data_IF_381004360256
#
_entry.id   IF_381004360256
#
_cell.length_a   1.000
_cell.length_b   1.000
_cell.length_c   1.000
_cell.angle_alpha   90.00
_cell.angle_beta   90.00
_cell.angle_gamma   90.00
#
_symmetry.space_group_name_H-M   'P 1'
#
loop_
_entity.id
_entity.type
_entity.pdbx_description
1 polymer ?
#
# COMPACT_ATOMS: atom_id res chain seq x y z
N UNK A 1 -9.92 -17.93 -32.88
CA UNK A 1 -10.83 -18.30 -31.12
C UNK A 1 -9.33 -19.30 -29.91
N UNK A 2 -8.28 -19.65 -30.60
CA UNK A 2 -7.09 -20.05 -29.64
C UNK A 2 -6.37 -19.52 -28.80
N UNK A 3 -6.52 -18.15 -29.08
CA UNK A 3 -5.34 -17.34 -27.99
C UNK A 3 -5.77 -17.03 -26.57
N UNK A 4 -7.24 -16.94 -26.47
CA UNK A 4 -7.91 -15.99 -25.48
C UNK A 4 -7.85 -17.62 -23.92
N UNK A 5 -7.34 -18.35 -24.14
CA UNK A 5 -7.28 -19.44 -23.18
C UNK A 5 -6.31 -19.99 -23.06
N UNK A 6 -5.16 -18.97 -22.24
CA UNK A 6 -3.66 -19.11 -21.94
C UNK A 6 -3.77 -18.74 -20.77
N UNK A 7 -2.88 -19.45 -19.87
CA UNK A 7 -3.42 -19.61 -18.50
C UNK A 7 -2.15 -17.48 -18.41
N UNK A 8 -2.95 -17.10 -17.50
CA UNK A 8 -1.83 -16.09 -16.92
C UNK A 8 -0.66 -16.38 -16.44
N UNK A 9 0.84 -15.32 -16.66
CA UNK A 9 1.72 -14.89 -15.72
C UNK A 9 1.78 -14.29 -14.98
N UNK A 10 2.49 -15.05 -13.70
CA UNK A 10 2.21 -14.01 -12.60
C UNK A 10 4.51 -13.93 -12.48
N UNK A 11 4.43 -13.00 -12.34
CA UNK A 11 6.37 -12.64 -12.16
C UNK A 11 5.98 -11.68 -11.15
N UNK A 12 7.65 -11.43 -10.17
CA UNK A 12 8.05 -10.66 -8.85
C UNK A 12 9.47 -10.14 -9.30
N UNK A 13 9.20 -8.52 -9.15
CA UNK A 13 10.36 -7.84 -8.77
C UNK A 13 10.70 -8.33 -7.58
N UNK A 14 12.50 -8.31 -7.91
CA UNK A 14 13.42 -8.53 -6.82
C UNK A 14 13.01 -8.42 -5.17
N UNK A 15 12.29 -7.43 -4.89
CA UNK A 15 11.98 -7.04 -3.36
C UNK A 15 10.50 -7.74 -2.96
N UNK A 16 9.81 -7.74 -4.18
CA UNK A 16 8.62 -8.44 -3.88
C UNK A 16 8.28 -9.95 -4.56
N UNK A 17 9.44 -10.43 -4.06
CA UNK A 17 9.00 -12.31 -4.08
C UNK A 17 8.33 -12.69 -3.54
N UNK A 18 8.72 -12.46 -1.72
CA UNK A 18 7.97 -13.15 -0.75
C UNK A 18 6.76 -12.83 -0.91
N UNK A 19 5.87 -11.18 -0.86
CA UNK A 19 4.39 -11.47 -1.14
C UNK A 19 4.15 -12.35 -2.90
N UNK A 20 4.45 -12.00 -3.72
CA UNK A 20 4.46 -12.67 -4.69
C UNK A 20 4.03 -14.39 -5.04
N UNK A 21 4.95 -14.89 -4.19
CA UNK A 21 4.90 -15.96 -4.13
C UNK A 21 3.13 -16.60 -2.95
N UNK A 22 3.00 -15.73 -2.27
CA UNK A 22 2.16 -15.66 -1.66
C UNK A 22 0.41 -15.30 -2.45
N UNK A 23 0.99 -14.42 -3.48
CA UNK A 23 -0.13 -14.21 -4.20
C UNK A 23 -0.56 -15.09 -5.50
N UNK A 24 0.61 -15.62 -5.46
CA UNK A 24 0.67 -17.17 -6.59
C UNK A 24 0.07 -18.01 -6.34
N UNK A 25 -0.01 -18.31 -4.95
CA UNK A 25 0.05 -19.43 -4.16
C UNK A 25 -1.79 -19.20 -3.68
N UNK A 26 -2.38 -18.03 -3.53
CA UNK A 26 -3.87 -18.03 -3.34
C UNK A 26 -4.32 -17.97 -4.77
N UNK A 27 -3.42 -17.34 -5.66
CA UNK A 27 -4.08 -17.70 -7.24
C UNK A 27 -4.47 -19.08 -7.97
N UNK A 28 -3.72 -20.04 -7.22
CA UNK A 28 -3.19 -21.31 -7.08
C UNK A 28 -2.53 -21.42 -8.69
N UNK A 29 -1.34 -20.90 -9.25
CA UNK A 29 -0.17 -21.15 -9.90
C UNK A 29 1.24 -20.82 -9.66
N UNK A 30 1.88 -21.33 -10.05
CA UNK A 30 3.39 -21.07 -9.77
C UNK A 30 4.10 -19.80 -10.68
N UNK A 31 4.56 -19.19 -9.91
CA UNK A 31 5.52 -17.62 -10.09
C UNK A 31 6.58 -17.94 -11.23
N UNK A 32 6.11 -17.13 -11.68
CA UNK A 32 6.95 -17.76 -13.03
C UNK A 32 8.60 -17.18 -13.05
N UNK A 33 9.47 -17.41 -13.45
CA UNK A 33 10.74 -17.56 -13.05
C UNK A 33 11.91 -16.06 -13.89
N UNK A 34 12.17 -15.10 -13.09
CA UNK A 34 12.87 -14.22 -13.65
C UNK A 34 13.65 -14.25 -13.28
N UNK A 35 15.19 -13.88 -14.04
CA UNK A 35 16.71 -13.53 -13.63
C UNK A 35 17.35 -12.40 -13.89
N UNK A 36 17.51 -11.47 -12.90
CA UNK A 36 18.46 -10.45 -13.18
C UNK A 36 19.79 -10.32 -13.05
N UNK A 37 20.17 -10.01 -13.95
CA UNK A 37 21.84 -10.09 -14.33
C UNK A 37 22.65 -8.72 -13.99
N UNK A 38 23.66 -8.89 -13.22
CA UNK A 38 24.04 -7.48 -12.76
C UNK A 38 25.31 -7.23 -13.30
N UNK A 39 25.69 -6.23 -14.40
CA UNK A 39 26.70 -5.83 -14.47
C UNK A 39 27.96 -5.48 -13.81
N UNK A 40 29.06 -5.13 -13.90
CA UNK A 40 30.10 -4.51 -13.32
C UNK A 40 30.33 -3.28 -12.92
N UNK A 41 29.54 -2.06 -13.13
CA UNK A 41 29.19 -1.02 -12.70
C UNK A 41 27.98 -0.39 -12.34
N UNK A 42 26.92 -1.83 -12.34
CA UNK A 42 25.65 -1.93 -11.20
C UNK A 42 24.16 -1.63 -11.85
N UNK A 43 24.92 -1.25 -13.35
CA UNK A 43 23.49 -1.76 -14.08
C UNK A 43 23.48 -3.36 -13.88
N UNK A 44 21.64 -3.51 -14.65
CA UNK A 44 21.41 -5.01 -15.00
C UNK A 44 20.28 -4.99 -15.71
N UNK A 45 20.25 -6.24 -16.13
CA UNK A 45 19.45 -6.57 -17.28
C UNK A 45 18.37 -7.60 -16.46
N UNK A 46 16.66 -7.18 -16.88
CA UNK A 46 15.87 -8.52 -16.46
C UNK A 46 15.72 -9.46 -17.82
N UNK A 47 15.91 -10.61 -17.09
CA UNK A 47 15.21 -11.66 -18.23
C UNK A 47 14.18 -12.72 -17.65
N UNK A 48 13.44 -13.09 -18.59
CA UNK A 48 11.89 -14.09 -18.44
C UNK A 48 12.69 -15.29 -18.79
N UNK A 49 12.76 -16.43 -18.09
CA UNK A 49 13.23 -17.60 -18.07
C UNK A 49 12.24 -18.79 -18.80
N UNK A 50 11.03 -17.66 -19.31
CA UNK A 50 10.11 -18.88 -20.36
C UNK A 50 8.89 -17.95 -20.98
N UNK A 51 8.37 -18.99 -22.14
CA UNK A 51 7.95 -17.64 -23.03
C UNK A 51 6.47 -16.99 -22.33
N UNK A 52 6.40 -15.94 -22.26
CA UNK A 52 5.50 -15.14 -22.25
C UNK A 52 4.26 -14.59 -23.70
N UNK A 53 4.73 -14.80 -24.66
CA UNK A 53 4.23 -14.13 -25.96
C UNK A 53 3.04 -14.93 -26.38
N UNK A 54 2.06 -13.41 -26.45
CA UNK A 54 0.61 -13.28 -26.25
C UNK A 54 -0.07 -14.09 -24.75
N UNK A 55 0.41 -13.55 -23.79
CA UNK A 55 -0.15 -14.06 -22.73
C UNK A 55 -0.60 -13.12 -22.02
N UNK A 56 -1.61 -13.15 -21.40
CA UNK A 56 -1.65 -11.74 -19.57
C UNK A 56 -0.51 -11.50 -18.84
N UNK A 57 -0.20 -11.06 -18.55
CA UNK A 57 1.10 -11.08 -17.70
C UNK A 57 1.12 -9.95 -15.94
N UNK A 58 1.26 -10.63 -15.04
CA UNK A 58 0.94 -9.92 -14.03
C UNK A 58 2.64 -9.29 -13.51
N UNK A 59 2.93 -8.44 -13.42
CA UNK A 59 3.95 -7.69 -12.49
C UNK A 59 4.16 -7.57 -11.12
N UNK A 60 4.39 -8.16 -10.58
CA UNK A 60 4.04 -7.65 -9.06
C UNK A 60 5.64 -6.94 -8.91
N UNK A 61 5.15 -5.86 -8.06
CA UNK A 61 6.65 -5.37 -7.47
C UNK A 61 6.37 -4.08 -7.03
N UNK A 62 6.54 -3.43 -5.52
CA UNK A 62 6.77 -2.06 -4.99
C UNK A 62 7.03 -1.50 -4.83
N UNK A 63 7.14 -0.24 -5.36
CA UNK A 63 7.68 0.64 -5.96
C UNK A 63 8.44 1.45 -4.82
N UNK A 64 8.81 1.03 -3.93
CA UNK A 64 9.36 1.83 -2.54
C UNK A 64 10.67 2.06 -2.67
N UNK A 65 11.29 3.16 -2.20
CA UNK A 65 12.78 3.25 -2.28
C UNK A 65 13.19 2.08 -1.91
N UNK A 66 14.76 1.58 -2.42
CA UNK A 66 15.65 2.42 -3.17
C UNK A 66 14.90 2.40 -4.82
N UNK A 67 15.50 3.46 -5.49
CA UNK A 67 15.14 3.55 -6.49
C UNK A 67 15.12 2.54 -8.05
N UNK A 68 15.56 1.87 -7.88
CA UNK A 68 16.11 0.43 -8.52
C UNK A 68 14.57 -0.20 -7.89
N UNK A 69 13.94 -0.21 -7.48
CA UNK A 69 12.94 -1.16 -7.72
C UNK A 69 11.47 -0.36 -8.49
N UNK A 70 11.56 0.94 -8.80
CA UNK A 70 10.75 1.42 -9.97
C UNK A 70 11.53 1.05 -11.35
N UNK A 71 12.52 1.33 -11.78
CA UNK A 71 13.84 0.80 -12.43
C UNK A 71 13.63 -0.59 -12.84
N UNK A 72 13.72 -1.72 -11.79
CA UNK A 72 13.19 -2.97 -12.06
C UNK A 72 12.09 -3.70 -12.87
N UNK A 73 11.02 -2.88 -12.41
CA UNK A 73 9.83 -2.85 -12.80
C UNK A 73 9.58 -2.17 -14.35
N UNK A 74 10.19 -1.18 -14.43
CA UNK A 74 10.31 -0.53 -15.97
C UNK A 74 10.75 -1.54 -16.59
N UNK A 75 11.73 -2.03 -16.42
CA UNK A 75 12.87 -3.12 -17.27
C UNK A 75 11.81 -4.27 -17.36
N UNK A 76 10.91 -4.63 -16.21
CA UNK A 76 10.21 -6.22 -16.25
C UNK A 76 9.13 -5.54 -17.30
N UNK A 77 8.64 -4.23 -17.94
CA UNK A 77 7.49 -3.74 -18.08
C UNK A 77 7.75 -3.62 -19.84
N UNK A 78 8.86 -2.73 -20.14
CA UNK A 78 9.82 -3.10 -21.45
C UNK A 78 9.99 -4.58 -22.21
N UNK A 79 10.79 -5.18 -20.82
CA UNK A 79 10.97 -6.50 -21.89
C UNK A 79 9.86 -7.51 -22.11
N UNK A 80 8.50 -7.24 -21.21
CA UNK A 80 7.45 -8.14 -21.26
C UNK A 80 6.84 -7.49 -22.81
N UNK A 81 6.80 -6.71 -22.88
CA UNK A 81 6.13 -5.78 -23.93
C UNK A 81 7.43 -6.01 -25.15
N UNK A 82 8.21 -6.63 -25.54
CA UNK A 82 9.53 -6.66 -26.21
C UNK A 82 9.02 -8.21 -26.80
N UNK A 83 8.80 -9.14 -25.50
CA UNK A 83 8.38 -10.42 -25.67
C UNK A 83 6.94 -10.73 -26.37
N UNK A 84 6.58 -9.95 -26.67
CA UNK A 84 4.88 -9.39 -27.09
C UNK A 84 4.31 -10.07 -26.19
N UNK A 85 3.93 -9.80 -25.25
CA UNK A 85 2.82 -10.12 -24.23
C UNK A 85 2.03 -9.06 -24.15
N UNK A 86 0.46 -10.06 -24.64
CA UNK A 86 -0.99 -9.55 -24.93
C UNK A 86 -1.73 -8.08 -23.82
N UNK A 87 -1.10 -8.22 -22.59
CA UNK A 87 -1.62 -7.43 -21.69
C UNK A 87 -1.15 -7.45 -20.52
N UNK A 88 -0.55 -6.47 -20.00
CA UNK A 88 0.68 -6.40 -19.01
C UNK A 88 0.14 -5.20 -17.75
N UNK A 89 -0.28 -5.90 -17.17
CA UNK A 89 -0.33 -5.38 -15.44
C UNK A 89 0.42 -5.16 -14.56
N UNK A 90 1.07 -4.03 -14.20
CA UNK A 90 1.90 -3.51 -13.31
C UNK A 90 0.90 -3.58 -11.70
N UNK A 91 1.48 -4.64 -11.21
CA UNK A 91 0.78 -5.01 -9.71
C UNK A 91 1.37 -4.26 -8.34
N UNK A 92 1.40 -3.20 -8.61
CA UNK A 92 1.93 -2.98 -7.32
C UNK A 92 1.37 -2.53 -6.41
N UNK A 93 1.64 -3.37 -5.07
CA UNK A 93 1.20 -2.85 -3.94
C UNK A 93 1.47 -1.78 -2.99
N UNK A 94 2.45 -1.13 -3.34
CA UNK A 94 2.43 0.15 -2.68
C UNK A 94 3.27 0.96 -3.88
N UNK A 95 2.75 1.87 -4.28
CA UNK A 95 2.79 2.33 -5.31
C UNK A 95 3.75 3.73 -4.68
N UNK A 96 4.73 3.91 -4.90
CA UNK A 96 6.36 4.82 -4.57
C UNK A 96 5.83 6.28 -5.33
N UNK A 97 6.13 7.49 -4.69
CA UNK A 97 5.97 8.64 -5.06
C UNK A 97 4.55 9.20 -4.44
N UNK A 98 3.60 8.41 -4.66
CA UNK A 98 2.87 9.43 -4.31
C UNK A 98 1.93 10.56 -3.89
N UNK A 99 2.95 10.31 -2.30
CA UNK A 99 3.15 11.71 -1.25
C UNK A 99 3.53 13.12 -2.70
N UNK A 100 3.79 12.96 -3.62
CA UNK A 100 3.83 14.22 -4.45
C UNK A 100 3.20 14.06 -5.44
N UNK A 101 1.42 14.18 -5.20
CA UNK A 101 0.75 14.30 -6.12
C UNK A 101 -0.08 15.95 -6.57
N UNK A 102 1.19 16.65 -5.99
CA UNK A 102 0.29 18.40 -6.11
C UNK A 102 1.70 18.83 -5.87
N UNK A 103 1.83 20.34 -6.42
CA UNK A 103 2.15 20.78 -5.95
C UNK A 103 2.51 21.79 -4.56
N UNK A 104 2.70 21.37 -3.65
CA UNK A 104 2.65 22.25 -2.18
C UNK A 104 3.14 23.16 -2.29
N UNK A 105 4.39 23.56 -3.12
CA UNK A 105 4.85 24.92 -3.21
C UNK A 105 5.70 25.13 -4.89
N UNK A 106 6.23 26.18 -4.32
CA UNK A 106 6.51 26.55 -6.08
C UNK A 106 7.96 25.94 -6.59
N UNK A 107 7.91 25.18 -7.89
CA UNK A 107 8.88 24.79 -8.32
C UNK A 107 9.25 23.39 -7.85
N UNK A 108 8.46 22.48 -7.57
CA UNK A 108 8.79 21.06 -7.08
C UNK A 108 7.67 20.62 -8.12
N UNK A 109 8.27 19.53 -8.38
CA UNK A 109 7.48 18.52 -9.86
C UNK A 109 5.85 17.45 -9.05
N UNK A 110 5.34 16.89 -9.41
CA UNK A 110 4.21 16.04 -9.44
C UNK A 110 5.01 14.52 -9.87
N UNK A 111 5.36 14.36 -8.52
CA UNK A 111 6.01 13.02 -9.32
C UNK A 111 5.09 11.57 -9.23
N UNK A 112 3.82 11.90 -8.73
CA UNK A 112 3.66 10.60 -8.67
C UNK A 112 2.78 10.69 -10.34
N UNK A 113 2.32 12.30 -11.22
CA UNK A 113 2.33 11.51 -12.40
C UNK A 113 3.31 11.53 -13.13
N UNK A 114 4.21 11.76 -13.03
CA UNK A 114 5.94 11.34 -13.89
C UNK A 114 5.70 10.17 -13.80
N UNK A 115 5.78 9.19 -12.29
CA UNK A 115 5.96 7.91 -12.75
C UNK A 115 4.83 7.54 -13.38
N UNK A 116 3.51 7.97 -12.95
CA UNK A 116 2.43 7.26 -13.89
C UNK A 116 2.77 7.02 -15.17
N UNK A 117 3.31 8.23 -16.00
CA UNK A 117 3.36 8.41 -17.34
C UNK A 117 4.94 7.55 -17.98
N UNK A 118 5.73 7.38 -17.12
CA UNK A 118 7.10 6.38 -17.63
C UNK A 118 6.30 5.05 -17.53
N UNK A 119 5.80 4.33 -16.76
CA UNK A 119 5.24 3.17 -16.40
C UNK A 119 4.19 2.51 -18.01
N UNK A 120 3.38 3.67 -18.37
CA UNK A 120 2.72 3.65 -19.41
C UNK A 120 3.59 3.71 -20.73
N UNK A 121 4.61 4.58 -20.61
CA UNK A 121 5.66 4.28 -21.56
C UNK A 121 6.21 3.37 -22.09
N UNK A 122 7.02 2.63 -20.91
CA UNK A 122 7.04 1.48 -20.47
C UNK A 122 6.47 0.45 -21.55
N UNK A 123 5.26 0.56 -21.02
CA UNK A 123 4.04 -0.58 -21.82
C UNK A 123 3.39 -0.91 -20.98
N UNK A 124 2.95 -0.78 -19.76
CA UNK A 124 2.38 -0.77 -19.03
C UNK A 124 0.52 -0.70 -19.47
N UNK A 125 -0.16 -2.00 -19.87
CA UNK A 125 -1.60 -1.51 -20.26
C UNK A 125 -2.74 -1.77 -19.01
N UNK A 126 -2.65 -1.63 -17.90
CA UNK A 126 -3.39 -1.97 -16.46
C UNK A 126 -2.21 -1.69 -15.36
N UNK A 127 -2.64 -0.97 -14.30
CA UNK A 127 -2.09 -0.85 -13.19
C UNK A 127 -3.56 -1.41 -12.01
N UNK A 128 -2.26 -2.30 -10.84
CA UNK A 128 -3.40 -2.51 -9.68
C UNK A 128 -2.85 -1.88 -8.70
N UNK A 129 -3.13 -1.46 -8.21
CA UNK A 129 -2.73 -0.74 -6.59
C UNK A 129 -3.14 -1.00 -5.06
N UNK A 130 -2.75 -0.60 -4.29
CA UNK A 130 -4.00 -0.65 -2.85
C UNK A 130 -3.30 1.16 -2.20
N UNK A 131 -4.53 1.29 -1.71
CA UNK A 131 -4.77 2.65 -1.43
C UNK A 131 -3.15 3.34 -1.19
N UNK A 132 -3.86 4.20 -2.46
CA UNK A 132 -3.27 5.59 -2.71
C UNK A 132 -3.38 6.43 -1.69
N UNK A 133 -2.29 6.87 -1.84
CA UNK A 133 -1.83 8.40 -0.89
C UNK A 133 -3.34 9.30 -0.91
N UNK A 134 -3.45 9.79 -2.15
CA UNK A 134 -4.65 10.63 -2.82
C UNK A 134 -4.67 9.83 -4.06
N UNK A 135 -6.36 9.52 -3.44
CA UNK A 135 -7.22 8.75 -4.84
C UNK A 135 -7.77 9.23 -6.58
N UNK A 136 -7.18 10.60 -6.02
CA UNK A 136 -7.29 11.56 -7.26
C UNK A 136 -5.97 10.99 -8.29
N UNK A 137 -4.79 10.57 -8.03
CA UNK A 137 -4.10 9.66 -8.86
C UNK A 137 -4.01 8.84 -9.76
N UNK A 138 -5.36 8.17 -9.18
CA UNK A 138 -5.92 7.37 -10.59
C UNK A 138 -6.11 7.84 -11.55
N UNK A 139 -6.81 9.36 -11.61
CA UNK A 139 -6.58 10.08 -13.11
C UNK A 139 -5.06 10.70 -14.12
N UNK A 140 -3.95 9.87 -13.03
CA UNK A 140 -3.07 10.60 -13.75
C UNK A 140 -2.48 9.34 -14.76
N UNK A 141 -3.41 8.25 -14.59
CA UNK A 141 -3.06 7.21 -15.75
C UNK A 141 -4.11 7.13 -16.79
N UNK A 142 -3.90 7.26 -17.98
CA UNK A 142 -4.72 6.69 -19.25
C UNK A 142 -4.74 5.42 -19.33
N UNK A 143 -4.61 4.45 -18.57
CA UNK A 143 -4.29 3.02 -18.68
C UNK A 143 -5.60 2.73 -17.16
N UNK A 144 -6.52 1.67 -17.48
CA UNK A 144 -6.87 1.18 -16.42
C UNK A 144 -6.54 1.32 -14.99
N UNK A 145 -7.30 1.60 -13.68
CA UNK A 145 -6.28 1.36 -12.44
C UNK A 145 -7.19 0.77 -11.59
N UNK A 146 -7.00 -0.43 -11.30
CA UNK A 146 -7.67 -1.24 -10.15
C UNK A 146 -6.93 -0.55 -8.49
N UNK A 147 -7.64 0.54 -8.36
CA UNK A 147 -7.34 0.61 -6.70
C UNK A 147 -7.91 0.42 -5.73
N UNK A 148 -7.10 -0.76 -4.93
CA UNK A 148 -7.71 -1.79 -4.04
C UNK A 148 -7.45 -1.12 -2.94
N UNK A 149 -8.64 -1.38 -1.79
CA UNK A 149 -8.89 -0.89 -0.49
C UNK A 149 -8.17 -1.91 0.71
N UNK A 150 -7.55 -1.40 1.41
CA UNK A 150 -6.96 -2.29 2.48
C UNK A 150 -7.77 -2.79 3.80
N UNK A 151 -9.06 -1.90 3.35
CA UNK A 151 -9.93 -1.64 4.58
C UNK A 151 -10.53 -3.07 4.17
N UNK A 152 -11.01 -3.69 3.14
CA UNK A 152 -11.36 -4.64 3.04
C UNK A 152 -10.71 -6.46 3.56
N UNK A 153 -9.38 -5.93 4.11
CA UNK A 153 -9.04 -6.77 5.06
C UNK A 153 -8.28 -6.86 6.77
N UNK A 154 -8.38 -5.59 6.67
CA UNK A 154 -8.25 -4.74 7.95
C UNK A 154 -9.27 -4.90 8.78
N UNK A 155 -10.69 -4.38 8.38
CA UNK A 155 -11.45 -4.52 8.78
C UNK A 155 -12.04 -5.70 9.60
N UNK A 156 -12.02 -7.06 8.92
CA UNK A 156 -12.38 -8.48 9.67
C UNK A 156 -11.37 -8.63 10.61
N UNK A 157 -10.27 -7.82 10.22
CA UNK A 157 -9.10 -8.03 11.94
C UNK A 157 -9.36 -7.18 12.94
N UNK A 158 -10.17 -5.92 12.75
CA UNK A 158 -10.27 -5.24 13.93
C UNK A 158 -12.04 -5.80 14.68
N UNK A 159 -12.65 -6.64 14.00
CA UNK A 159 -13.85 -7.05 14.13
C UNK A 159 -13.74 -8.62 14.96
N UNK A 160 -12.59 -9.39 14.83
CA UNK A 160 -12.07 -10.18 15.60
C UNK A 160 -11.01 -9.95 16.82
N UNK A 161 -11.24 -8.85 17.29
CA UNK A 161 -10.52 -8.16 18.26
C UNK A 161 -11.51 -8.50 19.43
N UNK A 162 -12.60 -8.45 19.40
CA UNK A 162 -13.94 -8.13 20.10
C UNK A 162 -13.69 -7.08 20.85
N UNK A 163 -13.46 -5.99 20.82
CA UNK A 163 -13.05 -4.35 21.66
C UNK A 163 -14.74 -3.92 21.65
N UNK A 164 -15.33 -3.58 22.87
CA UNK A 164 -16.29 -2.52 23.03
C UNK A 164 -15.69 -1.04 23.41
N UNK A 165 -17.12 -0.65 23.43
CA UNK A 165 -16.19 0.76 22.80
C UNK A 165 -15.43 1.42 21.86
N UNK A 166 -15.43 0.86 20.60
CA UNK A 166 -14.39 1.29 19.83
C UNK A 166 -14.58 2.62 19.04
N UNK A 167 -13.70 3.52 18.85
CA UNK A 167 -13.46 4.59 18.33
C UNK A 167 -12.41 4.61 17.33
N UNK A 168 -12.55 5.02 16.05
CA UNK A 168 -11.91 5.12 15.04
C UNK A 168 -10.90 6.54 15.31
N UNK A 169 -9.75 6.48 14.69
CA UNK A 169 -8.98 8.25 14.78
C UNK A 169 -8.08 7.94 13.80
N UNK A 170 -8.24 9.46 12.94
CA UNK A 170 -7.34 10.02 11.88
C UNK A 170 -6.00 10.54 12.75
N UNK A 171 -5.26 10.16 12.44
CA UNK A 171 -3.59 10.74 13.25
C UNK A 171 -3.34 12.45 12.60
N UNK A 172 -4.32 12.82 11.55
CA UNK A 172 -4.25 14.31 11.33
C UNK A 172 -5.33 13.97 9.88
N UNK A 173 -5.41 15.51 9.46
CA UNK A 173 -6.71 16.29 9.07
C UNK A 173 -6.74 15.25 7.50
N UNK A 174 -5.84 15.36 7.15
CA UNK A 174 -5.31 14.78 5.47
C UNK A 174 -5.97 12.85 5.41
N UNK A 175 -6.02 12.22 6.62
CA UNK A 175 -6.85 10.89 7.20
C UNK A 175 -8.34 11.00 6.96
N UNK A 176 -8.90 12.45 7.41
CA UNK A 176 -10.35 12.01 8.08
C UNK A 176 -11.53 11.42 7.09
N UNK A 177 -10.91 11.69 5.77
CA UNK A 177 -12.34 10.56 4.72
C UNK A 177 -11.91 9.39 5.17
N UNK A 178 -10.33 8.50 5.69
CA UNK A 178 -10.14 6.98 6.01
C UNK A 178 -10.93 7.20 7.20
N UNK A 179 -10.57 7.75 7.97
CA UNK A 179 -11.29 7.19 9.00
C UNK A 179 -12.86 7.54 9.34
N UNK A 180 -13.27 7.98 8.68
CA UNK A 180 -15.09 8.29 8.45
C UNK A 180 -15.39 6.81 7.79
N UNK A 181 -14.72 6.35 6.66
CA UNK A 181 -15.41 4.97 6.36
C UNK A 181 -15.22 3.83 6.95
N UNK A 182 -14.29 3.88 7.91
CA UNK A 182 -14.17 3.12 8.67
C UNK A 182 -15.00 2.27 9.97
N UNK A 183 -15.39 4.16 10.63
CA UNK A 183 -16.22 4.15 11.59
C UNK A 183 -17.95 4.35 10.87
N UNK A 184 -18.06 4.27 9.48
CA UNK A 184 -19.60 4.27 9.17
C UNK A 184 -19.44 2.45 9.38
N UNK A 185 -18.32 1.38 8.85
CA UNK A 185 -18.59 0.49 8.95
C UNK A 185 -18.73 -0.05 10.24
N UNK A 186 -17.65 0.09 11.06
CA UNK A 186 -17.70 -0.44 12.62
C UNK A 186 -19.47 0.09 13.41
N UNK A 187 -19.68 0.85 12.72
CA UNK A 187 -21.08 1.97 13.46
C UNK A 187 -20.46 2.99 14.29
N UNK A 188 -19.46 3.14 14.59
CA UNK A 188 -18.90 4.02 16.02
C UNK A 188 -18.43 5.62 15.44
N UNK A 189 -17.83 5.85 16.52
CA UNK A 189 -17.75 7.25 16.70
C UNK A 189 -16.60 7.70 15.67
N UNK A 190 -16.03 8.82 15.24
CA UNK A 190 -14.46 9.00 14.48
C UNK A 190 -13.81 10.62 15.65
N UNK A 191 -12.93 10.18 16.06
CA UNK A 191 -11.85 11.41 16.18
C UNK A 191 -10.82 11.80 15.45
N UNK A 192 -10.38 13.12 15.45
CA UNK A 192 -9.63 13.65 14.66
C UNK A 192 -8.35 14.31 15.26
N UNK A 193 -7.09 13.89 15.07
CA UNK A 193 -5.76 14.48 15.54
C UNK A 193 -5.43 15.75 14.54
N UNK A 194 -5.71 17.33 15.23
CA UNK A 194 -5.20 18.23 14.38
C UNK A 194 -3.83 18.54 15.02
N UNK A 195 -3.20 19.33 13.85
CA UNK A 195 -1.69 18.86 14.20
C UNK A 195 -1.40 20.70 13.76
N UNK A 196 -0.97 21.96 14.77
CA UNK A 196 -0.22 22.93 14.30
C UNK A 196 0.79 23.21 14.13
N UNK A 197 1.31 23.65 13.00
CA UNK A 197 2.50 24.05 13.15
C UNK A 197 2.85 25.43 13.46
N UNK A 198 3.11 25.94 14.88
CA UNK A 198 3.37 27.32 15.12
C UNK A 198 5.05 28.18 14.33
N UNK A 199 5.69 27.31 14.12
CA UNK A 199 6.75 28.34 13.09
C UNK A 199 7.85 26.79 12.61
N UNK A 200 8.62 26.94 11.58
CA UNK A 200 9.58 26.34 11.37
C UNK A 200 10.11 25.24 12.98
N UNK A 201 10.68 24.63 13.12
CA UNK A 201 11.44 23.62 14.21
C UNK A 201 10.65 24.33 15.65
N UNK A 202 9.47 24.12 15.86
CA UNK A 202 9.01 24.66 17.28
C UNK A 202 8.18 23.54 17.36
N UNK A 203 8.23 22.99 18.45
CA UNK A 203 7.35 21.69 18.81
C UNK A 203 6.13 21.74 18.65
N UNK A 204 5.84 20.70 17.82
CA UNK A 204 3.87 20.63 17.32
C UNK A 204 2.99 19.90 18.38
N UNK A 205 2.28 21.16 18.83
CA UNK A 205 1.50 20.93 18.84
C UNK A 205 0.55 20.11 18.34
N UNK A 206 -0.10 19.01 18.95
CA UNK A 206 -1.21 18.26 18.48
C UNK A 206 -2.59 18.14 19.12
N UNK A 207 -3.74 18.31 18.91
CA UNK A 207 -5.10 18.48 19.48
C UNK A 207 -6.22 17.30 19.18
N UNK A 208 -6.59 16.87 20.15
CA UNK A 208 -7.27 15.43 19.38
C UNK A 208 -9.11 16.18 20.08
N UNK A 209 -9.64 16.09 18.63
CA UNK A 209 -10.96 16.78 18.38
C UNK A 209 -11.93 15.49 18.68
N UNK A 210 -12.81 15.59 19.79
CA UNK A 210 -13.56 14.68 20.02
C UNK A 210 -13.55 13.40 21.33
N UNK A 211 -14.12 12.58 21.78
CA UNK A 211 -14.21 12.03 23.27
C UNK A 211 -13.34 10.25 22.76
N UNK A 212 -12.15 10.46 23.72
CA UNK A 212 -11.57 9.04 23.90
C UNK A 212 -12.05 8.73 25.04
N UNK A 213 -12.09 9.22 26.25
CA UNK A 213 -12.37 8.87 27.52
C UNK A 213 -12.98 7.68 27.50
N UNK A 214 -12.55 6.26 27.99
CA UNK A 214 -13.19 5.33 28.47
C UNK A 214 -13.61 4.36 27.27
N UNK A 215 -13.04 4.39 25.73
CA UNK A 215 -12.54 3.99 24.36
C UNK A 215 -11.37 3.30 24.60
N UNK A 216 -11.59 2.20 23.64
CA UNK A 216 -10.56 1.87 22.83
C UNK A 216 -10.26 2.46 21.20
N UNK A 217 -9.06 2.72 21.15
CA UNK A 217 -9.19 4.12 19.94
C UNK A 217 -8.14 3.13 19.28
N UNK A 218 -9.04 3.37 17.68
CA UNK A 218 -7.91 2.71 16.32
C UNK A 218 -7.88 3.72 15.86
N UNK A 219 -6.36 4.12 15.19
CA UNK A 219 -5.89 5.13 14.66
C UNK A 219 -5.77 4.02 13.16
N UNK A 220 -6.74 4.84 12.00
CA UNK A 220 -6.38 4.42 10.86
C UNK A 220 -5.40 5.63 9.97
N UNK A 221 -4.36 4.90 9.09
CA UNK A 221 -4.24 5.63 8.09
C UNK A 221 -3.59 5.24 6.56
N UNK A 222 -3.03 5.28 5.73
CA UNK A 222 -2.55 5.00 4.15
C UNK A 222 -1.20 4.33 4.74
N UNK A 223 -0.13 5.21 5.13
CA UNK A 223 1.02 4.47 5.90
C UNK A 223 1.97 5.49 6.89
N UNK A 224 2.71 4.34 7.54
CA UNK A 224 3.53 4.90 8.74
C UNK A 224 4.91 4.67 7.94
N UNK A 225 5.36 6.30 8.30
CA UNK A 225 6.87 6.52 7.59
C UNK A 225 7.61 6.72 8.94
N UNK A 226 7.65 7.79 9.62
CA UNK A 226 8.70 7.73 10.67
C UNK A 226 8.18 7.75 12.18
N UNK A 227 6.54 7.03 11.99
CA UNK A 227 5.96 6.76 13.16
C UNK A 227 5.49 8.36 14.17
N UNK A 228 6.14 9.08 13.79
CA UNK A 228 6.56 10.19 15.10
C UNK A 228 4.91 10.75 15.07
N UNK A 229 3.55 10.83 14.53
CA UNK A 229 2.62 11.63 14.61
C UNK A 229 1.90 10.52 14.91
N UNK A 230 2.08 9.63 14.64
CA UNK A 230 1.24 8.18 14.52
C UNK A 230 1.37 7.90 16.42
N UNK A 231 2.54 7.80 17.11
CA UNK A 231 2.74 7.33 18.07
C UNK A 231 2.49 8.92 19.12
N UNK A 232 2.69 9.82 18.83
CA UNK A 232 2.25 11.18 19.32
C UNK A 232 1.16 11.62 19.64
N UNK A 233 0.52 10.98 18.75
CA UNK A 233 -1.23 10.74 18.94
C UNK A 233 -1.85 9.87 19.46
N UNK A 234 -1.10 8.34 19.77
CA UNK A 234 -1.54 7.43 20.82
C UNK A 234 -1.07 7.64 22.22
N UNK A 235 -0.38 8.38 22.45
CA UNK A 235 0.13 8.79 23.87
C UNK A 235 -0.59 10.02 24.14
N UNK A 236 -1.18 10.76 23.42
CA UNK A 236 -1.80 11.97 24.27
C UNK A 236 -3.50 11.01 24.27
N UNK A 237 -3.88 10.52 23.34
CA UNK A 237 -5.28 9.53 23.71
C UNK A 237 -4.98 9.04 25.27
N UNK A 238 -4.31 7.99 25.43
CA UNK A 238 -3.37 7.41 26.32
C UNK A 238 -3.80 8.37 27.89
N UNK A 239 -3.24 9.37 27.16
CA UNK A 239 -3.26 10.31 28.50
C UNK A 239 -4.13 11.13 28.97
N UNK A 240 -5.31 10.83 27.87
CA UNK A 240 -6.82 11.75 27.59
C UNK A 240 -8.09 10.46 28.07
N UNK A 241 -7.16 9.18 29.01
CA UNK A 241 -8.27 8.42 29.81
C UNK A 241 -8.28 7.52 28.50
N UNK A 242 -8.44 6.93 27.03
CA UNK A 242 -8.51 5.90 26.22
C UNK A 242 -8.10 4.67 27.37
N UNK A 243 -9.27 3.80 27.20
CA UNK A 243 -8.53 2.43 27.38
C UNK A 243 -6.98 1.69 26.48
N UNK A 244 -7.25 1.99 25.83
CA UNK A 244 -6.27 1.47 24.46
C UNK A 244 -6.22 2.24 23.19
N UNK A 245 -4.72 2.38 22.74
CA UNK A 245 -4.98 2.55 21.37
C UNK A 245 -4.17 1.52 20.64
N UNK A 246 -4.51 1.24 19.52
CA UNK A 246 -4.10 0.75 18.34
C UNK A 246 -3.92 1.58 16.82
N UNK A 247 -2.73 0.91 15.68
CA UNK A 247 -3.12 1.72 14.64
C UNK A 247 -3.50 0.60 13.37
N UNK A 248 -4.01 1.31 12.51
CA UNK A 248 -3.96 0.01 11.19
C UNK A 248 -3.60 1.61 10.48
N UNK A 249 -2.63 0.81 9.46
CA UNK A 249 -1.73 1.18 8.31
C UNK A 249 -1.40 0.27 6.97
N UNK A 250 -1.81 0.61 5.95
CA UNK A 250 -1.26 -0.22 4.80
C UNK A 250 -0.26 -0.12 4.66
N UNK A 251 0.62 1.33 4.33
CA UNK A 251 1.81 0.47 4.12
C UNK A 251 3.21 1.09 5.57
N UNK A 252 3.73 0.43 5.44
CA UNK A 252 4.72 -0.20 6.24
C UNK A 252 5.77 0.56 6.02
N UNK A 253 6.55 1.87 5.75
CA UNK A 253 7.74 2.25 5.41
C UNK A 253 8.70 2.31 6.16
N UNK A 254 8.09 2.61 7.58
CA UNK A 254 8.73 2.36 8.65
C UNK A 254 11.00 2.76 8.76
N UNK A 255 10.81 3.93 8.40
CA UNK A 255 12.27 4.51 8.16
C UNK A 255 12.52 5.30 9.06
N UNK A 256 13.69 5.28 8.78
CA UNK A 256 14.75 6.34 10.18
C UNK A 256 14.20 5.57 12.03
N UNK A 257 13.55 6.12 12.75
CA UNK A 257 13.82 5.95 13.96
C UNK A 257 12.37 5.39 14.47
N UNK A 258 11.30 5.01 13.09
CA UNK A 258 10.13 4.37 13.49
C UNK A 258 9.97 2.93 14.51
N UNK A 259 10.56 1.69 14.22
CA UNK A 259 10.77 1.15 15.42
C UNK A 259 10.71 1.43 16.49
N UNK A 260 11.65 2.37 17.01
CA UNK A 260 12.13 2.51 18.26
C UNK A 260 11.02 3.67 18.91
N UNK A 261 10.18 4.16 17.65
CA UNK A 261 9.27 5.41 18.43
C UNK A 261 7.58 4.31 18.68
N UNK A 262 8.04 3.23 18.05
CA UNK A 262 6.17 2.46 18.43
C UNK A 262 6.82 1.85 19.48
N UNK A 263 8.00 1.08 19.94
CA UNK A 263 8.38 -0.01 21.39
C UNK A 263 8.31 1.23 22.22
N UNK A 264 8.77 2.43 22.26
CA UNK A 264 8.32 3.21 23.44
C UNK A 264 7.29 4.17 23.33
N UNK A 265 6.16 4.24 22.41
CA UNK A 265 4.94 4.53 22.83
C UNK A 265 4.41 3.84 23.66
N UNK A 266 2.85 4.53 24.38
CA UNK A 266 1.46 3.84 24.61
C UNK A 266 0.89 3.26 23.84
N UNK A 267 1.37 2.82 21.81
CA UNK A 267 0.55 1.99 21.10
C UNK A 267 0.81 0.75 21.36
N UNK A 268 -0.13 0.20 21.71
CA UNK A 268 -0.72 -1.16 21.92
C UNK A 268 -0.05 -2.71 21.02
N UNK A 269 -0.26 -2.00 19.81
CA UNK A 269 -0.14 -2.62 18.66
C UNK A 269 -0.05 -1.84 17.17
N UNK A 270 0.54 -1.90 16.44
CA UNK A 270 0.45 -1.83 14.80
C UNK A 270 0.03 -2.70 14.04
N UNK A 271 -0.83 -2.41 13.09
CA UNK A 271 -1.43 -3.94 12.31
C UNK A 271 -1.27 -2.59 10.97
N UNK A 272 -0.25 -3.69 9.79
CA UNK A 272 0.27 -3.61 8.73
C UNK A 272 -0.07 -3.85 7.73
N UNK A 273 0.04 -3.97 6.76
CA UNK A 273 -0.37 -5.04 5.23
C UNK A 273 1.14 -5.28 4.70
N UNK A 274 1.39 -6.52 4.09
CA UNK A 274 2.95 -7.08 3.38
C UNK A 274 2.67 -6.27 1.88
N UNK A 275 2.28 -5.24 1.60
CA UNK A 275 2.78 -4.29 0.55
C UNK A 275 4.03 -3.66 0.49
N UNK A 276 4.76 -3.87 1.60
CA UNK A 276 6.18 -3.36 1.61
C UNK A 276 7.19 -4.33 2.67
N UNK A 277 7.78 -5.14 2.57
CA UNK A 277 8.67 -6.22 3.53
C UNK A 277 9.50 -5.58 4.90
N UNK A 278 8.73 -5.43 5.27
CA UNK A 278 9.17 -5.16 7.26
C UNK A 278 10.56 -5.59 6.81
N UNK A 279 11.40 -4.96 7.70
CA UNK A 279 12.99 -4.40 7.55
C UNK A 279 13.80 -5.14 9.16
N UNK A 280 12.44 -5.02 10.23
CA UNK A 280 13.26 -5.91 10.94
C UNK A 280 11.46 -6.27 11.81
N UNK A 281 11.75 -7.69 12.53
CA UNK A 281 10.65 -7.60 13.52
C UNK A 281 10.54 -7.03 14.65
N UNK A 282 9.10 -6.84 15.38
CA UNK A 282 8.72 -6.10 16.41
C UNK A 282 7.41 -6.81 17.10
N UNK A 283 7.42 -6.84 18.61
CA UNK A 283 6.56 -7.77 19.04
C UNK A 283 5.23 -6.99 19.32
N UNK A 284 5.15 -5.31 18.42
CA UNK A 284 3.56 -4.72 18.27
C UNK A 284 3.52 -4.16 16.92
N UNK A 285 4.20 -4.80 15.99
CA UNK A 285 3.92 -4.85 14.48
C UNK A 285 3.52 -6.51 14.28
N UNK A 286 2.52 -6.13 14.23
CA UNK A 286 1.49 -7.48 13.24
C UNK A 286 1.28 -7.01 11.73
N UNK A 287 1.28 -8.55 10.90
CA UNK A 287 0.96 -8.13 9.50
C UNK A 287 -0.12 -8.85 9.55
N UNK A 288 -0.80 -8.32 8.25
CA UNK A 288 -1.98 -8.92 7.85
C UNK A 288 -1.61 -9.21 6.36
N UNK A 289 -1.72 -10.56 5.70
CA UNK A 289 -1.30 -10.34 3.95
C UNK A 289 -2.42 -9.90 2.78
N UNK A 290 -1.85 -9.36 2.35
CA UNK A 290 -2.85 -8.43 1.30
C UNK A 290 -2.78 -9.20 -0.12
N UNK A 291 -2.10 -10.74 0.22
CA UNK A 291 -2.04 -11.41 -0.96
C UNK A 291 -3.57 -11.82 -1.54
N UNK A 292 -4.44 -12.40 -0.34
CA UNK A 292 -5.81 -13.08 -1.19
C UNK A 292 -6.54 -12.43 -1.60
N UNK A 293 -6.19 -10.73 -1.71
CA UNK A 293 -7.31 -9.86 -2.06
C UNK A 293 -6.76 -9.76 -3.26
N UNK A 294 -5.42 -9.30 -3.83
CA UNK A 294 -4.53 -9.42 -4.89
C UNK A 294 -4.82 -10.34 -5.76
N UNK A 295 -4.70 -11.75 -5.32
CA UNK A 295 -4.96 -12.70 -6.04
C UNK A 295 -6.39 -12.85 -6.55
N UNK A 296 -7.53 -12.75 -5.47
CA UNK A 296 -8.81 -12.89 -6.12
C UNK A 296 -9.15 -11.18 -7.14
N UNK A 297 -9.22 -10.43 -7.32
CA UNK A 297 -9.17 -9.38 -8.07
C UNK A 297 -8.43 -9.68 -9.19
N UNK A 298 -6.66 -9.98 -9.00
CA UNK A 298 -6.15 -10.71 -10.31
C UNK A 298 -7.08 -11.49 -11.20
N UNK A 299 -8.00 -12.73 -10.62
CA UNK A 299 -8.82 -13.48 -10.97
C UNK A 299 -9.90 -13.39 -11.70
N UNK A 300 -10.11 -12.01 -11.25
CA UNK A 300 -11.57 -11.17 -11.68
C UNK A 300 -11.28 -10.43 -12.86
N UNK A 301 -9.45 -9.61 -12.84
CA UNK A 301 -9.86 -9.31 -14.36
C UNK A 301 -9.10 -10.36 -15.44
N UNK A 302 -8.68 -11.49 -14.88
CA UNK A 302 -8.52 -12.40 -15.96
C UNK A 302 -10.11 -12.69 -16.80
N UNK A 303 -10.85 -13.30 -15.88
CA UNK A 303 -12.17 -13.63 -16.06
C UNK A 303 -13.24 -12.37 -16.74
N UNK A 304 -12.59 -11.22 -16.73
CA UNK A 304 -13.40 -9.88 -16.82
C UNK A 304 -14.71 -10.44 -16.50
N UNK A 305 -14.66 -10.56 -14.95
CA UNK A 305 -15.44 -10.21 -13.68
C UNK A 305 -15.55 -8.71 -12.86
N UNK A 306 -16.77 -9.04 -12.80
CA UNK A 306 -16.83 -7.42 -11.83
C UNK A 306 -15.56 -7.31 -10.40
N UNK A 307 -15.45 -6.15 -9.73
CA UNK A 307 -14.17 -6.41 -9.04
C UNK A 307 -14.86 -5.49 -8.05
N UNK A 308 -16.10 -4.89 -8.24
CA UNK A 308 -16.86 -3.84 -7.28
C UNK A 308 -17.04 -4.25 -5.95
N UNK A 309 -17.63 -5.86 -5.71
CA UNK A 309 -17.75 -6.36 -4.54
C UNK A 309 -16.44 -5.98 -3.45
N UNK A 310 -15.19 -5.81 -3.87
CA UNK A 310 -13.83 -5.48 -3.19
C UNK A 310 -13.82 -4.24 -2.62
N UNK A 311 -15.08 -3.51 -3.12
CA UNK A 311 -14.90 -1.95 -2.52
C UNK A 311 -15.62 -1.45 -0.80
N UNK A 312 -15.23 -1.76 0.00
CA UNK A 312 -15.30 -1.17 1.13
C UNK A 312 -15.20 0.31 1.55
N UNK A 313 -15.88 1.30 1.13
CA UNK A 313 -15.70 2.51 1.48
C UNK A 313 -16.49 2.71 2.18
#
# INVERSE_FOLDING_TARGET
MLVENLSPKIFASSQSVVLAEKIAESYGIELGKVKKNMFSDGEYQVCFEESIRGRRIFLIGSTNPPNDNLMEMLLMIDAAKRASARHITAVMPYFGWARQDRKDQPRVPIAAKLVAKILQAAGATRIMTMDLHADQIQGFFEVPVDHLFASTILLPHVEALNLDHITIASPDMGGSKRAYAYSKYLKCEVVICYKQRKKANVIDTMEVIGNVEGRNIILVDDMVDTAGTLTKAADIMMERGALSVRALTTHAILSGPAYERIEKSDLKELIVTDTIPLKKQSSKIKVVSCAPLFADVMKKVQTNTSISGQFIM
#
